data_IF_937414889301
#
_entry.id   IF_937414889301
#
_cell.length_a   1.000
_cell.length_b   1.000
_cell.length_c   1.000
_cell.angle_alpha   90.00
_cell.angle_beta   90.00
_cell.angle_gamma   90.00
#
_symmetry.space_group_name_H-M   'P 1'
#
loop_
_entity.id
_entity.type
_entity.pdbx_description
1 polymer ?
#
# COMPACT_ATOMS: atom_id res chain seq x y z
N UNK A 1 -14.07 -13.05 -16.68
CA UNK A 1 -13.35 -12.10 -15.29
C UNK A 1 -12.72 -13.05 -14.22
N UNK A 2 -11.85 -12.02 -13.30
CA UNK A 2 -11.25 -13.23 -12.75
C UNK A 2 -11.55 -12.40 -10.84
N UNK A 3 -12.49 -11.42 -11.07
CA UNK A 3 -13.21 -10.66 -9.63
C UNK A 3 -12.32 -10.73 -8.44
N UNK A 4 -11.96 -9.28 -8.00
CA UNK A 4 -11.67 -9.19 -6.62
C UNK A 4 -12.53 -9.13 -5.37
N UNK A 5 -12.64 -9.28 -4.63
CA UNK A 5 -13.49 -9.43 -3.69
C UNK A 5 -13.39 -8.34 -2.31
N UNK A 6 -13.95 -7.32 -2.30
CA UNK A 6 -14.06 -6.20 -1.70
C UNK A 6 -14.41 -6.53 -0.19
N UNK A 7 -13.28 -6.61 0.63
CA UNK A 7 -13.62 -6.65 2.58
C UNK A 7 -13.92 -5.89 3.38
N UNK A 8 -13.46 -4.24 2.88
CA UNK A 8 -12.83 -3.19 3.59
C UNK A 8 -12.93 -1.94 2.81
N UNK A 9 -12.74 -0.99 3.82
CA UNK A 9 -12.55 0.56 3.28
C UNK A 9 -11.35 0.95 4.09
N UNK A 10 -10.67 2.27 3.51
CA UNK A 10 -10.11 2.81 4.76
C UNK A 10 -10.93 4.32 4.68
N UNK A 11 -11.47 4.08 6.21
CA UNK A 11 -12.01 5.29 6.74
C UNK A 11 -11.33 6.61 7.20
N UNK A 12 -9.86 6.54 7.53
CA UNK A 12 -9.32 7.73 7.53
C UNK A 12 -7.80 7.58 7.37
N UNK A 13 -7.02 8.69 6.85
CA UNK A 13 -5.91 8.78 5.86
C UNK A 13 -5.69 8.61 4.44
N UNK A 14 -6.63 8.39 3.75
CA UNK A 14 -6.52 8.08 2.30
C UNK A 14 -5.28 9.19 1.95
N UNK A 15 -5.10 10.19 2.44
CA UNK A 15 -3.93 11.05 1.83
C UNK A 15 -2.77 10.53 1.98
N UNK A 16 -2.40 10.10 3.27
CA UNK A 16 -1.41 8.83 3.46
C UNK A 16 -1.42 7.81 2.64
N UNK A 17 -2.37 7.08 1.71
CA UNK A 17 -2.27 6.15 0.89
C UNK A 17 -2.01 6.58 -0.31
N UNK A 18 -2.67 7.83 -0.73
CA UNK A 18 -2.21 8.68 -1.72
C UNK A 18 -0.78 9.02 -2.20
N UNK A 19 0.19 9.80 -1.06
CA UNK A 19 1.56 9.76 -1.05
C UNK A 19 2.07 8.39 -1.10
N UNK A 20 1.70 7.55 -0.19
CA UNK A 20 2.29 5.99 -0.75
C UNK A 20 2.41 5.61 -2.30
N UNK A 21 1.42 5.75 -2.94
CA UNK A 21 1.42 5.71 -4.21
C UNK A 21 2.01 6.33 -4.98
N UNK A 22 2.78 7.38 -5.04
CA UNK A 22 3.16 8.03 -5.60
C UNK A 22 5.05 8.39 -5.37
N UNK A 23 4.93 7.29 -4.03
CA UNK A 23 6.94 7.43 -3.81
C UNK A 23 7.70 6.62 -5.07
N UNK A 24 9.02 6.96 -5.29
CA UNK A 24 9.85 6.62 -6.69
C UNK A 24 9.70 5.57 -6.15
N UNK A 25 9.53 4.82 -7.81
CA UNK A 25 9.91 3.32 -7.67
C UNK A 25 10.87 2.98 -8.79
N UNK A 26 11.56 1.50 -8.29
CA UNK A 26 12.43 0.42 -9.43
C UNK A 26 12.03 -0.56 -9.88
N UNK A 27 12.46 -1.06 -11.13
CA UNK A 27 12.18 -2.36 -11.13
C UNK A 27 13.56 -3.24 -10.84
N UNK A 28 13.12 -4.04 -10.08
CA UNK A 28 14.50 -5.49 -9.53
C UNK A 28 14.21 -7.00 -9.58
N UNK A 29 14.68 -7.81 -9.93
CA UNK A 29 14.80 -9.05 -9.62
C UNK A 29 13.15 -9.36 -10.82
N UNK A 30 12.85 -8.95 -11.71
CA UNK A 30 11.94 -8.88 -12.90
C UNK A 30 10.41 -8.38 -11.79
N UNK A 31 10.76 -7.83 -10.61
CA UNK A 31 9.22 -7.28 -10.12
C UNK A 31 9.34 -5.67 -10.28
N UNK A 32 8.30 -5.08 -11.05
CA UNK A 32 8.42 -3.68 -11.00
C UNK A 32 7.43 -2.97 -10.02
N UNK A 33 7.61 -1.60 -9.95
CA UNK A 33 6.83 -0.87 -8.74
C UNK A 33 7.61 -1.12 -7.23
N UNK A 34 8.40 -1.58 -7.47
CA UNK A 34 9.50 -1.47 -6.10
C UNK A 34 9.76 -0.20 -5.51
N UNK A 35 9.38 -0.09 -3.88
CA UNK A 35 9.54 1.66 -3.55
C UNK A 35 11.10 1.54 -3.28
N UNK A 36 11.64 2.31 -3.79
CA UNK A 36 13.24 2.93 -3.59
C UNK A 36 13.44 3.00 -1.97
N UNK A 37 12.75 3.99 -1.60
CA UNK A 37 13.40 3.64 0.65
C UNK A 37 11.68 2.36 0.46
N UNK A 38 11.95 1.55 1.45
CA UNK A 38 10.64 0.82 1.98
C UNK A 38 10.06 1.85 3.24
N UNK A 39 8.66 1.05 2.81
CA UNK A 39 7.90 1.86 3.77
C UNK A 39 6.85 0.44 4.71
N UNK A 40 7.32 0.67 6.09
CA UNK A 40 6.57 -0.29 7.00
C UNK A 40 5.52 0.08 7.29
N UNK A 41 5.01 -1.23 8.03
CA UNK A 41 3.56 -0.87 9.37
C UNK A 41 4.18 -1.19 10.02
N UNK A 42 4.68 -0.27 11.24
CA UNK A 42 5.24 -0.73 12.48
C UNK A 42 4.48 -1.03 13.16
N UNK A 43 3.54 -0.69 13.66
CA UNK A 43 2.03 -1.35 14.61
C UNK A 43 0.48 -1.72 13.68
N UNK A 44 0.16 -2.61 14.10
CA UNK A 44 -1.24 -2.82 13.85
C UNK A 44 -2.44 -3.30 15.41
N UNK A 45 -3.37 -2.14 15.44
CA UNK A 45 -3.91 -2.56 16.65
C UNK A 45 -5.40 -2.76 16.09
N UNK A 46 -6.07 -3.78 16.54
CA UNK A 46 -7.65 -4.30 16.12
C UNK A 46 -8.46 -3.37 17.18
N UNK A 47 -9.30 -2.12 16.94
CA UNK A 47 -9.97 -1.19 17.79
C UNK A 47 -11.15 -2.49 18.01
N UNK A 48 -11.68 -2.59 18.81
CA UNK A 48 -12.96 -2.86 19.67
C UNK A 48 -14.54 -2.24 19.43
#
# INVERSE_FOLDING_TARGET
GWGYTVFGKVTKGMDVVDQIARVKTIATAGQQNIPVSPIYIEDVEVMK
#
